data_IF_414713259193
#
_entry.id   IF_414713259193
#
_cell.length_a   1.000
_cell.length_b   1.000
_cell.length_c   1.000
_cell.angle_alpha   90.00
_cell.angle_beta   90.00
_cell.angle_gamma   90.00
#
_symmetry.space_group_name_H-M   'P 1'
#
loop_
_entity.id
_entity.type
_entity.pdbx_description
1 polymer ?
#
# COMPACT_ATOMS: atom_id res chain seq x y z
N UNK A 1 0.75 -8.37 -13.44
CA UNK A 1 0.20 -8.72 -11.82
C UNK A 1 -0.34 -10.27 -12.40
N UNK A 2 -0.34 -11.44 -11.64
CA UNK A 2 -1.08 -12.67 -11.72
C UNK A 2 -2.47 -12.52 -11.96
N UNK A 3 -3.35 -13.26 -11.86
CA UNK A 3 -4.92 -13.22 -12.35
C UNK A 3 -5.10 -13.38 -10.94
N UNK A 4 -4.77 -14.55 -10.47
CA UNK A 4 -5.04 -14.71 -8.50
C UNK A 4 -4.90 -13.40 -7.66
N UNK A 5 -3.95 -12.62 -7.77
CA UNK A 5 -3.58 -11.87 -6.92
C UNK A 5 -4.44 -10.68 -7.01
N UNK A 6 -4.81 -10.69 -8.75
CA UNK A 6 -5.79 -9.52 -8.83
C UNK A 6 -7.52 -9.94 -8.24
N UNK A 7 -7.61 -11.24 -8.52
CA UNK A 7 -8.33 -11.87 -8.17
C UNK A 7 -8.53 -11.42 -6.14
N UNK A 8 -7.54 -11.42 -5.43
CA UNK A 8 -7.38 -11.65 -4.24
C UNK A 8 -7.84 -10.15 -3.56
N UNK A 9 -7.41 -8.97 -4.68
CA UNK A 9 -7.54 -7.46 -4.68
C UNK A 9 -9.25 -7.14 -4.49
N UNK A 10 -9.79 -7.43 -5.62
CA UNK A 10 -10.54 -7.07 -5.69
C UNK A 10 -12.00 -7.84 -4.72
N UNK A 11 -11.51 -9.16 -4.14
CA UNK A 11 -12.14 -9.37 -3.06
C UNK A 11 -12.20 -8.76 -1.75
N UNK A 12 -11.12 -8.37 -1.56
CA UNK A 12 -10.20 -7.31 -0.40
C UNK A 12 -11.04 -6.01 -0.64
N UNK A 13 -11.27 -5.23 -1.79
CA UNK A 13 -12.04 -4.09 -1.86
C UNK A 13 -13.30 -4.39 -1.38
N UNK A 14 -14.19 -5.35 -1.96
CA UNK A 14 -15.71 -5.48 -1.49
C UNK A 14 -16.40 -5.60 -0.25
N UNK A 15 -15.41 -6.68 0.55
CA UNK A 15 -15.52 -6.73 1.80
C UNK A 15 -15.21 -5.22 2.59
N UNK A 16 -14.49 -4.12 2.35
CA UNK A 16 -13.70 -3.09 2.93
C UNK A 16 -14.66 -2.05 3.69
N UNK A 17 -15.52 -1.41 4.38
CA UNK A 17 -15.89 -0.01 4.41
C UNK A 17 -15.21 0.78 3.89
N UNK A 18 -13.88 1.18 3.56
CA UNK A 18 -13.50 2.41 3.12
C UNK A 18 -13.41 1.96 1.83
N UNK A 19 -13.59 1.18 1.28
CA UNK A 19 -12.92 0.79 -0.50
C UNK A 19 -14.21 0.21 -0.81
N UNK A 20 -15.55 -0.32 -0.61
CA UNK A 20 -16.74 -1.28 -1.30
C UNK A 20 -17.17 0.34 -1.70
N UNK A 21 -17.45 1.45 -1.34
CA UNK A 21 -18.34 2.80 -1.79
C UNK A 21 -17.46 3.53 -2.83
N UNK A 22 -16.06 3.53 -2.76
CA UNK A 22 -15.27 3.64 -3.88
C UNK A 22 -15.09 2.99 -5.35
N UNK A 23 -15.39 1.81 -4.85
CA UNK A 23 -15.58 0.87 -5.99
C UNK A 23 -16.57 1.03 -6.88
N UNK A 24 -17.63 1.18 -5.83
CA UNK A 24 -19.14 1.23 -6.44
C UNK A 24 -19.27 2.64 -7.22
N UNK A 25 -18.71 3.65 -6.80
CA UNK A 25 -19.11 5.22 -7.34
C UNK A 25 -17.91 5.09 -8.62
N UNK A 26 -16.61 4.22 -8.52
CA UNK A 26 -15.80 4.49 -9.71
C UNK A 26 -16.29 3.33 -10.99
N UNK A 27 -16.98 2.82 -10.55
CA UNK A 27 -17.74 1.98 -11.28
C UNK A 27 -18.95 1.97 -12.42
N UNK A 28 -19.42 2.84 -11.27
CA UNK A 28 -21.05 3.24 -11.89
C UNK A 28 -21.18 4.66 -12.61
N UNK A 29 -19.49 4.99 -12.86
CA UNK A 29 -19.90 6.65 -13.65
C UNK A 29 -20.19 7.70 -13.22
N UNK A 30 -20.61 8.43 -14.44
CA UNK A 30 -21.44 9.91 -13.59
C UNK A 30 -22.63 10.06 -13.07
N UNK A 31 -23.53 8.47 -12.91
CA UNK A 31 -24.45 8.04 -12.12
C UNK A 31 -24.37 7.68 -10.84
N UNK A 32 -23.37 7.77 -10.48
CA UNK A 32 -22.89 7.31 -9.19
C UNK A 32 -23.15 8.33 -8.14
N UNK A 33 -24.06 7.68 -6.89
CA UNK A 33 -24.61 8.40 -5.90
C UNK A 33 -23.33 8.71 -4.95
N UNK A 34 -22.42 9.75 -5.08
CA UNK A 34 -21.53 10.51 -4.31
C UNK A 34 -22.21 10.70 -2.95
N UNK A 35 -23.09 10.75 -2.15
CA UNK A 35 -23.69 10.90 -1.51
C UNK A 35 -22.94 9.64 0.22
N UNK A 36 -22.93 8.50 -0.76
CA UNK A 36 -22.19 7.45 0.03
C UNK A 36 -21.08 7.42 0.44
N UNK A 37 -20.17 8.13 -0.02
CA UNK A 37 -18.80 8.78 0.26
C UNK A 37 -18.48 9.25 1.50
N UNK A 38 -18.04 9.20 2.47
CA UNK A 38 -17.05 10.44 3.62
C UNK A 38 -16.78 11.78 2.78
N UNK A 39 -17.09 12.68 4.22
CA UNK A 39 -16.20 13.83 3.40
C UNK A 39 -14.93 13.54 2.71
N UNK A 40 -13.62 12.84 3.13
CA UNK A 40 -12.29 12.21 2.81
C UNK A 40 -12.30 11.59 1.57
N UNK A 41 -13.12 10.59 1.62
CA UNK A 41 -13.06 9.69 0.39
C UNK A 41 -13.88 11.02 -0.84
N UNK A 42 -15.04 12.06 -0.86
CA UNK A 42 -15.02 12.98 -1.30
C UNK A 42 -13.93 13.57 -1.74
N UNK A 43 -13.34 14.41 -0.89
CA UNK A 43 -12.05 15.20 -1.02
C UNK A 43 -11.06 14.87 -2.27
N UNK A 44 -10.85 13.45 -1.73
CA UNK A 44 -9.72 12.50 -2.15
C UNK A 44 -10.25 11.95 -3.48
N UNK A 45 -11.56 11.75 -4.21
CA UNK A 45 -11.99 10.66 -5.01
C UNK A 45 -11.33 11.33 -6.41
N UNK A 46 -10.73 12.02 -6.76
CA UNK A 46 -9.83 12.26 -8.04
C UNK A 46 -8.65 11.74 -7.96
N UNK A 47 -8.01 11.08 -6.39
CA UNK A 47 -6.99 10.14 -6.77
C UNK A 47 -7.01 8.88 -6.91
N UNK A 48 -8.44 8.74 -6.92
CA UNK A 48 -8.36 7.31 -7.27
C UNK A 48 -9.39 6.87 -8.74
N UNK A 49 -8.68 6.03 -9.28
CA UNK A 49 -9.25 5.45 -10.91
C UNK A 49 -9.62 3.89 -10.41
N UNK A 50 -10.50 3.33 -11.04
CA UNK A 50 -10.84 1.97 -11.43
C UNK A 50 -10.42 1.58 -12.36
N UNK A 51 -9.39 0.42 -12.54
CA UNK A 51 -9.27 0.18 -13.69
C UNK A 51 -8.86 -1.21 -14.22
N UNK A 52 -9.22 -2.10 -14.76
CA UNK A 52 -9.07 -3.42 -14.65
C UNK A 52 -9.44 -4.18 -13.44
N UNK A 53 -10.49 -3.58 -12.89
CA UNK A 53 -11.07 -4.44 -11.57
C UNK A 53 -10.31 -3.90 -10.31
N UNK A 54 -9.11 -3.04 -10.08
CA UNK A 54 -8.03 -3.00 -9.54
C UNK A 54 -8.70 -1.62 -9.00
N UNK A 55 -8.48 -0.62 -7.89
CA UNK A 55 -8.08 0.49 -7.38
C UNK A 55 -6.61 0.72 -7.53
N UNK A 56 -6.65 2.11 -7.96
CA UNK A 56 -5.32 2.68 -8.36
C UNK A 56 -5.48 3.80 -7.38
N UNK A 57 -4.29 4.34 -6.84
CA UNK A 57 -4.32 5.68 -6.51
C UNK A 57 -3.11 6.76 -6.65
N UNK A 58 -3.13 8.03 -7.36
CA UNK A 58 -2.38 9.27 -7.30
C UNK A 58 -2.56 10.49 -7.18
N UNK A 59 -1.53 10.97 -6.68
CA UNK A 59 -2.07 12.20 -6.40
C UNK A 59 -1.72 13.15 -7.22
N UNK A 60 -0.69 13.26 -7.58
CA UNK A 60 -0.29 14.08 -8.93
C UNK A 60 -0.53 13.50 -10.12
N UNK A 61 -0.92 14.07 -11.18
CA UNK A 61 -1.44 13.07 -12.37
C UNK A 61 -0.05 12.79 -13.59
N UNK A 62 0.77 13.47 -13.07
CA UNK A 62 2.13 12.89 -13.47
C UNK A 62 3.05 11.82 -12.54
N UNK A 63 2.33 11.34 -11.37
CA UNK A 63 2.94 10.25 -10.72
C UNK A 63 2.41 9.21 -11.32
N UNK A 64 3.18 7.87 -11.57
CA UNK A 64 2.74 6.55 -11.59
C UNK A 64 1.58 6.04 -11.01
N UNK A 65 0.43 5.64 -11.79
CA UNK A 65 -0.78 4.95 -10.78
C UNK A 65 -0.27 4.00 -9.76
N UNK A 66 -0.61 3.57 -8.92
CA UNK A 66 -0.26 2.91 -7.43
C UNK A 66 -1.29 1.73 -7.38
N UNK A 67 -1.03 0.40 -6.91
CA UNK A 67 -2.50 -0.48 -6.90
C UNK A 67 -2.45 -0.30 -5.50
N UNK A 68 -3.85 -0.14 -5.05
CA UNK A 68 -4.30 0.08 -3.77
C UNK A 68 -4.35 -1.41 -2.89
N UNK A 69 -3.76 -1.59 -1.97
CA UNK A 69 -3.84 -2.72 -1.31
C UNK A 69 -4.49 -2.76 -0.35
N UNK A 70 -5.65 -3.79 -0.51
CA UNK A 70 -6.73 -3.79 0.32
C UNK A 70 -6.43 -3.83 1.68
N UNK A 71 -6.96 -3.54 2.68
CA UNK A 71 -7.26 -3.55 4.16
C UNK A 71 -6.54 -4.91 4.78
N UNK A 72 -5.54 -5.89 4.49
CA UNK A 72 -5.27 -7.00 4.58
C UNK A 72 -4.07 -7.15 5.09
N UNK A 73 -4.07 -7.83 6.27
CA UNK A 73 -2.57 -7.42 6.97
C UNK A 73 -1.28 -8.73 6.24
N UNK A 74 -1.75 -9.67 5.80
CA UNK A 74 -1.49 -10.74 5.17
C UNK A 74 -0.77 -10.78 3.95
N UNK A 75 -1.64 -9.80 3.03
CA UNK A 75 -1.05 -9.11 1.88
C UNK A 75 -0.01 -7.88 1.89
N UNK A 76 -0.57 -7.23 2.95
CA UNK A 76 0.89 -6.51 3.42
C UNK A 76 2.13 -7.11 3.30
N UNK A 77 2.57 -7.95 4.41
CA UNK A 77 3.48 -8.68 5.19
C UNK A 77 3.87 -9.41 3.51
N UNK A 78 3.20 -9.97 2.92
CA UNK A 78 3.98 -10.70 1.61
C UNK A 78 4.58 -9.86 0.70
N UNK A 79 3.95 -8.69 0.47
CA UNK A 79 4.85 -7.62 -0.51
C UNK A 79 5.80 -7.47 0.34
N UNK A 80 5.58 -6.49 1.99
CA UNK A 80 7.17 -6.30 2.53
C UNK A 80 8.42 -7.77 2.78
N UNK A 81 7.75 -8.73 2.46
CA UNK A 81 8.46 -10.13 2.51
C UNK A 81 9.06 -10.06 1.11
N UNK A 82 8.87 -9.95 0.19
CA UNK A 82 9.54 -9.94 -0.98
C UNK A 82 9.96 -8.80 -1.55
N UNK A 83 9.55 -7.65 -1.17
CA UNK A 83 10.66 -6.35 -1.15
C UNK A 83 12.06 -6.26 -0.11
N UNK A 84 11.72 -6.97 1.23
CA UNK A 84 13.11 -6.57 2.02
C UNK A 84 13.69 -7.79 2.38
N UNK A 85 12.93 -8.73 2.18
CA UNK A 85 13.58 -10.08 2.93
C UNK A 85 14.45 -10.99 1.58
N UNK A 86 14.08 -10.58 0.39
CA UNK A 86 14.39 -11.08 -0.97
C UNK A 86 16.09 -11.09 -0.50
N UNK A 87 16.96 -12.04 -1.15
CA UNK A 87 18.64 -12.15 -1.02
C UNK A 87 18.82 -10.74 -1.91
N UNK A 88 18.17 -10.36 -2.91
CA UNK A 88 18.86 -9.44 -4.31
C UNK A 88 18.46 -8.20 -3.33
N UNK A 89 17.37 -8.22 -2.06
CA UNK A 89 17.18 -7.14 -1.81
C UNK A 89 18.05 -6.54 -0.62
N UNK A 90 18.85 -6.78 0.23
CA UNK A 90 20.03 -6.98 0.91
C UNK A 90 19.36 -6.63 1.94
N UNK A 91 18.43 -6.57 2.89
CA UNK A 91 17.60 -5.94 3.66
C UNK A 91 17.45 -4.29 3.89
N UNK A 92 17.26 -3.79 2.56
CA UNK A 92 18.20 -2.23 2.13
C UNK A 92 17.66 -1.44 2.95
N UNK A 93 17.55 -1.42 4.05
CA UNK A 93 16.74 -0.41 5.04
C UNK A 93 15.01 -0.23 4.94
N UNK A 94 14.64 0.74 6.10
CA UNK A 94 13.52 1.12 5.69
C UNK A 94 13.24 1.94 4.27
N UNK A 95 13.69 2.55 4.10
CA UNK A 95 13.65 4.02 3.23
C UNK A 95 13.38 3.52 1.84
N UNK A 96 14.56 2.39 1.63
CA UNK A 96 15.14 1.84 0.65
C UNK A 96 13.54 0.90 0.00
N UNK A 97 13.13 0.14 1.34
CA UNK A 97 12.06 -0.29 1.20
C UNK A 97 10.83 -0.01 0.74
N UNK A 98 10.53 0.97 1.17
CA UNK A 98 9.74 2.15 1.25
C UNK A 98 9.48 2.62 -0.24
N UNK A 99 11.09 3.06 -0.87
CA UNK A 99 11.08 3.71 -2.49
C UNK A 99 10.85 2.46 -3.25
N UNK A 100 10.77 1.65 -2.63
CA UNK A 100 10.68 0.16 -3.86
C UNK A 100 8.94 -0.28 -3.97
N UNK A 101 8.78 -0.62 -2.83
CA UNK A 101 7.47 -1.22 -2.91
C UNK A 101 6.27 0.24 -3.18
N UNK A 102 6.23 1.53 -2.95
CA UNK A 102 5.33 2.48 -2.97
C UNK A 102 5.36 2.74 -4.59
N UNK A 103 6.65 2.27 -5.50
CA UNK A 103 6.33 2.89 -6.80
C UNK A 103 5.28 1.83 -7.82
N UNK A 104 4.68 0.74 -7.49
CA UNK A 104 3.76 0.17 -7.59
C UNK A 104 2.12 -0.39 -6.64
N UNK A 105 2.45 -0.31 -5.02
CA UNK A 105 1.72 -0.25 -4.35
C UNK A 105 1.09 0.85 -3.70
N UNK A 106 0.19 1.10 -2.55
CA UNK A 106 0.06 2.16 -2.33
C UNK A 106 -1.43 1.46 -0.75
N UNK A 107 -1.16 1.95 0.25
CA UNK A 107 -2.26 1.55 1.33
C UNK A 107 -2.11 2.87 2.06
N UNK A 108 -3.33 3.63 3.08
CA UNK A 108 -3.24 4.65 4.14
C UNK A 108 -1.99 4.01 5.21
N UNK A 109 -1.29 4.80 5.21
CA UNK A 109 0.06 4.54 6.64
C UNK A 109 0.78 3.67 6.46
N UNK A 110 0.95 3.67 4.72
CA UNK A 110 1.99 2.46 4.28
C UNK A 110 3.16 3.14 4.83
N UNK A 111 3.93 4.08 5.06
CA UNK A 111 5.42 4.12 5.88
C UNK A 111 5.33 3.39 7.39
N UNK A 112 4.57 4.15 8.26
CA UNK A 112 4.17 3.81 9.15
C UNK A 112 4.03 2.13 9.34
N UNK A 113 3.16 1.49 8.69
CA UNK A 113 3.24 -0.33 8.95
C UNK A 113 4.57 -0.96 8.12
N UNK A 114 5.53 -0.33 7.14
CA UNK A 114 6.88 -0.74 6.93
C UNK A 114 7.86 -0.39 7.97
N UNK A 115 7.56 0.54 8.56
CA UNK A 115 8.71 0.95 9.44
C UNK A 115 8.38 0.25 10.63
N UNK A 116 7.26 -0.32 10.65
CA UNK A 116 7.16 -1.73 11.79
C UNK A 116 7.92 -2.92 11.45
N UNK A 117 7.14 -3.20 9.81
CA UNK A 117 7.81 -4.42 9.98
C UNK A 117 9.57 -4.49 9.85
N UNK A 118 10.04 -3.25 8.99
CA UNK A 118 11.74 -3.24 9.17
C UNK A 118 12.12 -2.96 10.64
N UNK A 119 11.39 -2.46 11.70
CA UNK A 119 11.76 -2.45 13.02
C UNK A 119 11.66 -4.02 13.77
N UNK A 120 11.19 -4.84 13.09
CA UNK A 120 11.02 -6.38 13.45
C UNK A 120 11.80 -7.29 13.29
N UNK A 121 12.39 -6.81 12.21
CA UNK A 121 13.56 -7.69 11.34
C UNK A 121 14.79 -8.16 11.99
N UNK A 122 15.06 -9.09 12.45
CA UNK A 122 15.93 -9.88 12.96
C UNK A 122 17.41 -8.87 11.95
N UNK A 123 17.36 -9.29 10.90
CA UNK A 123 18.75 -9.62 10.21
C UNK A 123 19.00 -7.66 10.55
N UNK A 124 17.80 -6.97 10.11
CA UNK A 124 18.42 -5.53 10.39
C UNK A 124 18.39 -5.09 11.52
N UNK A 125 17.77 -5.46 12.81
CA UNK A 125 18.86 -5.62 14.20
C UNK A 125 19.89 -5.75 14.09
N UNK A 126 20.68 -7.03 13.50
CA UNK A 126 22.22 -7.37 14.21
C UNK A 126 23.27 -6.31 13.27
N UNK A 127 22.54 -6.14 12.16
CA UNK A 127 23.52 -5.02 11.36
C UNK A 127 23.62 -3.97 11.53
N UNK A 128 22.72 -3.16 12.59
CA UNK A 128 22.38 -1.86 13.56
C UNK A 128 24.00 -1.73 14.07
N UNK A 129 24.75 -1.02 14.12
CA UNK A 129 25.43 -0.42 15.14
C UNK A 129 25.02 -0.19 16.27
N UNK A 130 25.59 -1.43 17.33
CA UNK A 130 24.69 -0.47 18.47
C UNK A 130 25.44 0.63 18.80
N UNK A 131 24.83 1.81 18.59
CA UNK A 131 24.84 3.01 19.20
C UNK A 131 26.28 3.17 20.15
N UNK A 132 27.44 3.59 19.87
CA UNK A 132 28.60 3.72 20.49
C UNK A 132 27.95 4.72 21.74
N UNK A 133 27.27 4.06 23.19
CA UNK A 133 27.57 4.83 24.13
C UNK A 133 28.72 6.07 24.44
N UNK A 134 28.79 6.48 23.64
CA UNK A 134 29.72 7.61 23.81
C UNK A 134 29.67 7.93 25.53
N UNK A 135 30.42 6.85 26.51
CA UNK A 135 30.87 7.33 28.08
C UNK A 135 31.83 7.90 27.69
N UNK A 136 31.65 9.59 28.14
CA UNK A 136 32.47 10.41 28.60
C UNK A 136 31.86 11.32 29.52
#
# INVERSE_FOLDING_TARGET
>A
MSVGLRQIYTIGYANHENYTPLVQVLSNGKDAKVDRLTPRQRAQLHCYKLADGLLHYRVDPGDPPRVVVPNDEDLKYDILLEAHDAPISGHLGREKTYQMVSQTFWWPRMYKWMAHYVKTCETCQRVRPSGHASAT
#
